data_IF_132046291920
#
_entry.id   IF_132046291920
#
_cell.length_a   1.000
_cell.length_b   1.000
_cell.length_c   1.000
_cell.angle_alpha   90.00
_cell.angle_beta   90.00
_cell.angle_gamma   90.00
#
_symmetry.space_group_name_H-M   'P 1'
#
loop_
_entity.id
_entity.type
_entity.pdbx_description
1 polymer ?
#
# COMPACT_ATOMS: atom_id res chain seq x y z
N UNK A 1 2.49 7.56 14.27
CA UNK A 1 2.83 6.10 13.19
C UNK A 1 3.93 5.72 12.94
N UNK A 2 4.21 4.34 13.28
CA UNK A 2 5.45 3.88 12.70
C UNK A 2 5.47 3.59 11.27
N UNK A 3 6.05 3.64 10.26
CA UNK A 3 6.50 2.53 8.81
C UNK A 3 5.43 1.39 9.09
N UNK A 4 5.95 0.63 9.90
CA UNK A 4 5.21 -0.59 9.62
C UNK A 4 3.44 -0.31 10.35
N UNK A 5 3.37 0.15 11.17
CA UNK A 5 1.55 0.85 11.60
C UNK A 5 0.98 1.39 9.83
N UNK A 6 1.91 2.40 9.64
CA UNK A 6 1.74 2.76 8.11
C UNK A 6 1.13 1.82 7.00
N UNK A 7 1.82 1.50 7.04
CA UNK A 7 1.67 -0.08 5.89
C UNK A 7 0.68 -1.05 6.20
N UNK A 8 0.58 -1.49 7.51
CA UNK A 8 -0.24 -2.18 8.00
C UNK A 8 -2.11 -1.22 7.90
N UNK A 9 -1.71 -0.02 8.07
CA UNK A 9 -3.36 1.11 7.41
C UNK A 9 -3.76 1.07 6.25
N UNK A 10 -2.54 1.10 5.48
CA UNK A 10 -2.79 1.05 3.95
C UNK A 10 -3.24 0.05 3.58
N UNK A 11 -2.68 -1.14 3.77
CA UNK A 11 -3.40 -3.05 3.58
C UNK A 11 -4.46 -2.84 3.69
N UNK A 12 -4.94 -2.56 5.20
CA UNK A 12 -6.49 -2.60 5.61
C UNK A 12 -7.60 -1.88 5.25
N UNK A 13 -7.08 -0.94 4.57
CA UNK A 13 -8.09 0.35 3.53
C UNK A 13 -8.29 -0.43 2.16
N UNK A 14 -7.36 -0.93 1.43
CA UNK A 14 -6.94 -1.56 0.52
C UNK A 14 -7.57 -2.56 0.64
N UNK A 15 -7.80 -3.52 1.12
CA UNK A 15 -8.74 -4.56 1.24
C UNK A 15 -9.89 -4.73 1.56
N UNK A 16 -10.46 -3.58 2.54
CA UNK A 16 -12.07 -2.99 2.79
C UNK A 16 -11.92 -2.47 1.53
N UNK A 17 -11.42 -1.68 0.68
CA UNK A 17 -11.78 -1.45 -0.77
C UNK A 17 -12.14 -2.20 -1.54
N UNK A 18 -11.41 -3.29 -2.04
CA UNK A 18 -11.22 -4.99 -2.56
C UNK A 18 -12.58 -5.28 -2.01
N UNK A 19 -12.95 -5.65 -0.63
CA UNK A 19 -13.95 -6.15 -0.34
C UNK A 19 -15.36 -5.57 -0.80
N UNK A 20 -15.65 -4.52 -0.90
CA UNK A 20 -16.60 -3.74 -1.58
C UNK A 20 -16.68 -3.96 -3.19
N UNK A 21 -15.60 -3.40 -4.23
CA UNK A 21 -15.72 -3.52 -5.23
C UNK A 21 -15.43 -4.21 -6.08
N UNK A 22 -15.19 -5.97 -5.64
CA UNK A 22 -14.37 -7.30 -6.08
C UNK A 22 -12.88 -6.40 -7.56
N UNK A 23 -12.44 -5.29 -7.16
CA UNK A 23 -11.59 -5.41 -7.83
C UNK A 23 -10.16 -6.04 -8.18
N UNK A 24 -10.29 -6.59 -9.39
CA UNK A 24 -9.06 -7.34 -9.65
C UNK A 24 -7.69 -6.40 -9.72
N UNK A 25 -7.65 -5.53 -10.08
CA UNK A 25 -6.87 -4.33 -9.51
C UNK A 25 -5.94 -4.46 -8.48
N UNK A 26 -7.07 -3.98 -7.52
CA UNK A 26 -6.59 -3.98 -6.12
C UNK A 26 -6.40 -5.40 -5.49
N UNK A 27 -6.97 -6.65 -6.16
CA UNK A 27 -6.85 -7.84 -5.75
C UNK A 27 -5.23 -8.18 -5.83
N UNK A 28 -4.62 -7.66 -7.24
CA UNK A 28 -3.17 -7.81 -6.82
C UNK A 28 -2.19 -7.26 -6.66
N UNK A 29 -2.80 -6.06 -6.00
CA UNK A 29 -1.74 -5.08 -5.67
C UNK A 29 -1.83 -5.80 -3.99
N UNK A 30 -3.04 -6.09 -3.25
CA UNK A 30 -2.91 -6.88 -2.09
C UNK A 30 -2.15 -8.37 -2.26
N UNK A 31 -2.22 -9.17 -3.25
CA UNK A 31 -1.01 -10.08 -3.35
C UNK A 31 0.35 -9.72 -3.16
N UNK A 32 0.51 -9.06 -3.51
CA UNK A 32 2.32 -8.40 -3.11
C UNK A 32 2.28 -7.74 -2.07
N UNK A 33 1.16 -6.96 -1.83
CA UNK A 33 1.77 -6.87 -0.26
C UNK A 33 1.30 -7.53 1.09
N UNK A 34 1.07 -8.49 0.72
CA UNK A 34 0.29 -9.57 1.50
C UNK A 34 1.97 -10.09 2.19
N UNK A 35 1.63 -10.27 3.82
CA UNK A 35 3.09 -10.97 4.52
C UNK A 35 3.30 -12.65 4.23
N UNK A 36 4.59 -12.74 4.02
CA UNK A 36 4.69 -14.35 3.99
C UNK A 36 4.82 -14.87 5.41
N UNK A 37 5.69 -16.13 5.78
CA UNK A 37 6.01 -16.27 6.65
C UNK A 37 6.65 -16.07 7.74
N UNK A 38 7.70 -15.32 6.90
CA UNK A 38 9.10 -15.04 7.59
C UNK A 38 8.39 -13.40 7.76
N UNK A 39 7.09 -12.31 7.37
CA UNK A 39 7.11 -11.39 7.68
C UNK A 39 6.91 -10.23 6.82
N UNK A 40 8.00 -10.47 5.99
CA UNK A 40 8.02 -9.81 4.80
C UNK A 40 6.89 -9.79 3.48
N UNK A 41 6.99 -8.47 2.71
CA UNK A 41 5.64 -8.91 1.62
C UNK A 41 6.05 -9.52 0.50
N UNK A 42 5.53 -10.40 0.03
CA UNK A 42 4.98 -11.52 -1.31
C UNK A 42 5.60 -10.48 -2.09
N UNK A 43 5.71 -9.44 -2.30
CA UNK A 43 6.51 -8.85 -3.74
C UNK A 43 7.62 -7.80 -2.67
N UNK A 44 8.57 -8.32 -3.10
CA UNK A 44 9.89 -7.47 -2.64
C UNK A 44 9.38 -5.75 -3.13
N UNK A 45 9.13 -5.58 -4.59
CA UNK A 45 9.14 -4.14 -4.72
C UNK A 45 8.16 -3.22 -4.21
N UNK A 46 7.36 -4.11 -3.57
CA UNK A 46 6.22 -3.01 -2.65
C UNK A 46 6.83 -2.32 -1.79
N UNK A 47 8.01 -3.03 -0.82
CA UNK A 47 8.50 -2.66 0.05
C UNK A 47 9.34 -1.03 0.09
N UNK A 48 9.53 -1.07 -1.41
CA UNK A 48 10.57 0.02 -1.59
C UNK A 48 9.79 0.73 -2.34
N UNK A 49 8.42 0.63 -2.91
CA UNK A 49 7.26 1.43 -3.44
C UNK A 49 6.90 2.43 -2.06
N UNK A 50 6.38 1.69 -0.35
CA UNK A 50 6.00 1.57 0.04
C UNK A 50 7.40 3.09 0.81
N UNK A 51 8.34 2.29 1.02
CA UNK A 51 9.30 3.68 1.19
C UNK A 51 9.43 4.91 0.82
N UNK A 52 9.53 4.92 -0.34
CA UNK A 52 9.29 5.50 -1.21
C UNK A 52 7.89 6.90 -0.79
N UNK A 53 6.99 6.00 -0.76
CA UNK A 53 5.43 7.03 -0.49
C UNK A 53 5.74 7.60 0.59
N UNK A 54 5.96 6.87 2.03
CA UNK A 54 6.50 7.12 3.35
C UNK A 54 7.40 8.36 3.31
N UNK A 55 8.24 8.66 2.44
CA UNK A 55 9.39 9.57 2.40
C UNK A 55 9.00 10.54 1.52
N UNK A 56 8.21 10.70 0.63
CA UNK A 56 7.00 11.93 0.32
C UNK A 56 6.43 12.20 1.15
N UNK A 57 5.64 11.72 1.63
CA UNK A 57 4.21 12.27 3.00
C UNK A 57 5.20 12.60 3.79
N UNK A 58 6.25 12.21 4.21
CA UNK A 58 7.13 12.77 5.49
C UNK A 58 7.48 14.11 5.08
N UNK A 59 8.03 14.32 3.45
CA UNK A 59 8.56 15.58 3.11
C UNK A 59 7.45 16.80 2.79
N UNK A 60 6.22 16.29 3.04
CA UNK A 60 5.31 17.45 2.79
C UNK A 60 4.24 17.46 1.92
N UNK A 61 4.75 16.12 1.00
CA UNK A 61 3.65 15.75 -0.43
C UNK A 61 2.27 15.84 0.15
N UNK A 62 1.29 16.73 0.17
CA UNK A 62 0.18 15.80 0.07
C UNK A 62 -0.59 15.07 -0.92
N UNK A 63 -1.36 14.28 -0.71
CA UNK A 63 -1.84 13.38 -1.48
C UNK A 63 -2.89 14.35 -2.76
N UNK A 64 -2.52 13.75 -3.79
CA UNK A 64 -2.49 15.20 -4.69
C UNK A 64 -3.98 14.25 -5.27
N UNK A 65 -4.40 15.31 -5.73
CA UNK A 65 -5.52 15.65 -7.05
C UNK A 65 -5.15 14.67 -7.75
N UNK A 66 -5.93 13.21 -7.71
CA UNK A 66 -6.42 12.14 -9.24
C UNK A 66 -6.41 13.03 -10.69
N UNK A 67 -5.34 13.46 -11.60
CA UNK A 67 -5.46 13.41 -12.67
C UNK A 67 -5.07 12.13 -13.33
N UNK A 68 -6.25 12.15 -14.34
CA UNK A 68 -6.12 11.00 -15.13
C UNK A 68 -5.43 11.13 -16.42
N UNK A 69 -5.33 11.29 -17.42
CA UNK A 69 -5.13 11.26 -18.83
C UNK A 69 -5.72 11.29 -19.56
#
# INVERSE_FOLDING_TARGET
MTEAQAFSAMFIFLEEAWKRTRSDGLAMILGGMSLLEDGTPADPAVVEDWKSAVARALSGESAGRLTFP
#
